data_IF_075992041771
#
_entry.id   IF_075992041771
#
_cell.length_a   1.000
_cell.length_b   1.000
_cell.length_c   1.000
_cell.angle_alpha   90.00
_cell.angle_beta   90.00
_cell.angle_gamma   90.00
#
_symmetry.space_group_name_H-M   'P 1'
#
loop_
_entity.id
_entity.type
_entity.pdbx_description
1 polymer ?
#
# COMPACT_ATOMS: atom_id res chain seq x y z
N UNK A 1 -13.18 31.45 -19.01
CA UNK A 1 -12.85 30.92 -17.87
C UNK A 1 -14.11 31.02 -17.01
N UNK A 2 -15.00 31.60 -16.91
CA UNK A 2 -16.44 31.60 -16.38
C UNK A 2 -17.26 29.77 -16.84
N UNK A 3 -17.26 29.53 -18.25
CA UNK A 3 -17.40 27.86 -18.62
C UNK A 3 -16.64 26.82 -18.69
N UNK A 4 -15.04 27.35 -18.29
CA UNK A 4 -14.16 26.34 -17.70
C UNK A 4 -14.51 25.68 -16.15
N UNK A 5 -14.78 26.36 -15.44
CA UNK A 5 -15.38 26.21 -14.27
C UNK A 5 -16.44 25.23 -14.12
N UNK A 6 -17.81 25.43 -14.90
CA UNK A 6 -18.56 24.71 -15.01
C UNK A 6 -18.94 23.06 -16.03
N UNK A 7 -17.71 23.18 -16.50
CA UNK A 7 -17.65 21.66 -17.42
C UNK A 7 -16.34 21.04 -16.29
N UNK A 8 -15.53 21.53 -15.43
CA UNK A 8 -14.77 20.66 -15.09
C UNK A 8 -15.08 20.13 -13.89
N UNK A 9 -16.51 21.30 -13.45
CA UNK A 9 -17.26 20.54 -11.74
C UNK A 9 -18.12 19.24 -12.62
N UNK A 10 -18.23 19.40 -14.15
CA UNK A 10 -19.54 18.37 -14.07
C UNK A 10 -18.31 16.73 -14.37
N UNK A 11 -17.04 17.30 -14.81
CA UNK A 11 -16.39 15.81 -15.35
C UNK A 11 -15.26 15.21 -13.96
N UNK A 12 -15.38 16.04 -13.29
CA UNK A 12 -14.07 15.51 -12.26
C UNK A 12 -14.67 13.93 -11.32
N UNK A 13 -14.40 12.99 -11.53
CA UNK A 13 -14.53 12.15 -10.82
C UNK A 13 -14.43 11.85 -8.99
N UNK A 14 -15.72 11.95 -8.86
CA UNK A 14 -15.99 12.28 -7.24
C UNK A 14 -15.01 12.17 -6.28
N UNK A 15 -13.68 11.19 -6.43
CA UNK A 15 -12.48 11.25 -5.47
C UNK A 15 -11.33 12.37 -5.52
N UNK A 16 -11.94 13.09 -6.59
CA UNK A 16 -11.14 14.73 -6.53
C UNK A 16 -11.68 15.87 -6.32
N UNK A 17 -12.67 15.75 -5.07
CA UNK A 17 -13.87 16.93 -4.32
C UNK A 17 -13.26 17.18 -3.10
N UNK A 18 -11.96 15.85 -2.71
CA UNK A 18 -12.16 15.99 -1.33
C UNK A 18 -11.12 17.00 -0.47
N UNK A 19 -10.10 17.69 -1.39
CA UNK A 19 -9.06 17.87 -0.87
C UNK A 19 -8.90 19.38 -1.13
N UNK A 20 -10.46 20.41 -0.99
CA UNK A 20 -10.35 21.74 -0.42
C UNK A 20 -11.71 22.00 0.08
N UNK A 21 -11.46 21.95 1.65
CA UNK A 21 -12.04 23.36 2.76
C UNK A 21 -11.12 22.56 3.82
N UNK A 22 -11.20 24.01 4.58
CA UNK A 22 -10.83 24.02 5.80
C UNK A 22 -9.81 23.71 6.26
N UNK A 23 -8.84 24.52 6.29
CA UNK A 23 -7.67 24.93 6.70
C UNK A 23 -8.03 25.67 8.11
N UNK A 24 -8.35 25.39 9.27
CA UNK A 24 -7.61 25.83 10.96
C UNK A 24 -7.09 25.46 11.40
N UNK A 25 -6.04 26.63 12.19
CA UNK A 25 -4.83 26.11 12.78
C UNK A 25 -5.21 25.92 13.69
N UNK A 26 -4.75 24.69 14.70
CA UNK A 26 -3.77 24.87 16.09
C UNK A 26 -2.95 23.90 16.45
N UNK A 27 -1.81 24.42 17.30
CA UNK A 27 -0.92 23.19 18.16
C UNK A 27 -0.02 22.61 17.29
N UNK A 28 1.35 22.74 17.01
CA UNK A 28 2.38 22.26 17.41
C UNK A 28 2.68 21.63 18.84
N UNK A 29 2.15 20.50 19.29
CA UNK A 29 3.20 20.12 20.32
C UNK A 29 3.70 18.49 20.08
N UNK A 30 5.07 19.13 20.51
CA UNK A 30 5.70 17.67 20.36
C UNK A 30 5.74 16.52 21.09
N UNK A 31 5.64 14.92 20.41
CA UNK A 31 5.15 14.05 21.55
C UNK A 31 5.94 13.55 22.84
N UNK A 32 5.31 13.33 23.82
CA UNK A 32 6.01 13.23 24.75
C UNK A 32 6.71 11.91 25.27
N UNK A 33 7.53 11.39 25.83
CA UNK A 33 8.24 10.33 26.06
C UNK A 33 7.06 9.53 27.11
N UNK A 34 6.88 8.48 26.07
CA UNK A 34 5.67 7.51 27.19
C UNK A 34 6.42 6.63 28.41
N UNK A 35 5.30 6.95 29.53
CA UNK A 35 5.53 5.47 30.54
C UNK A 35 4.03 5.05 30.71
N UNK A 36 4.49 3.54 29.92
CA UNK A 36 3.82 2.02 30.64
C UNK A 36 2.39 1.81 31.27
N UNK A 37 2.18 0.39 30.23
CA UNK A 37 1.32 -0.38 31.01
C UNK A 37 1.59 -1.31 30.34
N UNK A 38 1.72 -2.60 31.94
CA UNK A 38 2.43 -4.41 31.10
C UNK A 38 1.12 -4.70 31.05
N UNK A 39 0.56 -5.61 30.09
CA UNK A 39 0.43 -6.63 30.25
C UNK A 39 0.68 -7.77 29.54
N UNK A 40 0.75 -8.92 30.14
CA UNK A 40 1.26 -10.29 30.10
C UNK A 40 1.33 -10.66 29.18
N UNK A 41 3.32 -10.82 28.71
CA UNK A 41 3.11 -11.56 27.18
C UNK A 41 3.37 -12.61 27.17
N UNK A 42 2.99 -13.61 26.30
CA UNK A 42 3.88 -14.74 25.26
C UNK A 42 5.03 -14.32 25.15
N UNK A 43 6.27 -15.23 26.29
CA UNK A 43 7.49 -14.61 25.50
C UNK A 43 7.99 -14.74 24.09
N UNK A 44 7.42 -14.06 23.25
CA UNK A 44 8.08 -13.91 21.80
C UNK A 44 9.68 -13.23 22.06
N UNK A 45 10.15 -13.66 22.09
CA UNK A 45 12.21 -13.58 21.97
C UNK A 45 12.68 -13.35 20.52
N UNK A 46 12.00 -12.04 20.00
CA UNK A 46 12.75 -11.57 18.52
C UNK A 46 13.99 -11.53 18.42
N UNK A 47 14.86 -11.58 19.88
CA UNK A 47 16.33 -12.06 19.66
C UNK A 47 16.53 -13.10 19.63
N UNK A 48 15.41 -14.25 19.76
CA UNK A 48 16.55 -15.98 19.63
C UNK A 48 16.01 -16.03 17.57
N UNK A 49 14.62 -15.60 17.78
CA UNK A 49 14.27 -15.38 15.93
C UNK A 49 15.51 -15.12 15.16
N UNK A 50 16.16 -13.69 15.78
CA UNK A 50 17.06 -13.21 14.55
C UNK A 50 18.47 -13.71 14.90
N UNK A 51 18.74 -14.39 15.64
CA UNK A 51 20.06 -15.19 15.73
C UNK A 51 20.04 -16.48 14.96
N UNK A 52 18.80 -16.96 15.04
CA UNK A 52 18.19 -18.30 13.67
C UNK A 52 18.38 -17.34 12.51
N UNK A 53 17.83 -16.55 12.15
CA UNK A 53 18.08 -15.84 10.82
C UNK A 53 19.49 -15.23 10.37
N UNK A 54 20.02 -14.86 11.09
CA UNK A 54 21.58 -14.49 10.96
C UNK A 54 22.38 -15.86 10.96
N UNK A 55 22.20 -17.01 10.95
CA UNK A 55 22.79 -18.45 11.15
C UNK A 55 22.64 -18.74 9.80
N UNK A 56 20.76 -18.75 9.20
CA UNK A 56 20.53 -19.21 7.96
C UNK A 56 21.25 -18.02 6.41
N UNK A 57 21.40 -16.94 6.97
CA UNK A 57 21.72 -15.73 6.13
C UNK A 57 23.14 -15.44 6.40
N UNK A 58 24.15 -15.40 5.92
CA UNK A 58 25.65 -14.72 5.89
C UNK A 58 25.61 -13.56 5.73
N UNK A 59 26.02 -12.63 6.58
CA UNK A 59 25.88 -11.11 6.96
C UNK A 59 26.84 -10.42 6.00
N UNK A 60 27.03 -9.14 5.77
CA UNK A 60 27.74 -8.59 5.06
C UNK A 60 28.47 -7.51 5.47
N UNK A 61 30.04 -7.92 5.15
CA UNK A 61 30.97 -7.04 6.36
C UNK A 61 31.19 -5.97 6.31
N UNK A 62 29.96 -5.33 5.39
CA UNK A 62 30.66 -3.60 4.61
C UNK A 62 28.86 -3.24 4.48
N UNK A 63 28.87 -1.74 4.43
CA UNK A 63 27.67 -1.09 3.70
C UNK A 63 27.93 -1.20 2.30
N UNK A 64 26.94 -1.75 1.62
CA UNK A 64 27.10 -2.24 0.67
C UNK A 64 25.74 -1.37 -0.15
N UNK A 65 26.20 -0.35 -1.50
CA UNK A 65 25.55 0.56 -1.90
C UNK A 65 25.86 0.57 -3.44
N UNK A 66 24.27 -0.40 -3.92
CA UNK A 66 24.12 -1.16 -5.21
C UNK A 66 24.87 0.00 -6.48
N UNK A 67 24.75 1.01 -6.12
CA UNK A 67 24.69 2.48 -7.26
C UNK A 67 26.56 2.39 -6.89
N UNK A 68 26.79 2.76 -6.18
CA UNK A 68 28.45 2.75 -5.82
C UNK A 68 29.10 1.58 -6.46
N UNK A 69 28.70 0.12 -5.97
CA UNK A 69 29.32 -1.14 -6.42
C UNK A 69 29.32 -1.15 -8.15
N UNK A 70 27.96 -0.63 -8.33
CA UNK A 70 27.88 -0.87 -10.14
C UNK A 70 28.84 0.37 -10.96
N UNK A 71 28.67 1.92 -10.27
CA UNK A 71 29.39 2.40 -10.62
C UNK A 71 31.64 1.80 -10.79
N UNK A 72 31.91 1.27 -9.82
CA UNK A 72 32.81 0.62 -9.67
C UNK A 72 33.18 -0.71 -10.62
N UNK A 73 32.16 -1.54 -11.13
CA UNK A 73 32.13 -2.57 -11.88
C UNK A 73 32.37 -2.25 -13.58
N UNK A 74 31.62 -1.31 -13.04
CA UNK A 74 31.41 -0.37 -15.22
C UNK A 74 32.86 -0.42 -15.36
N UNK A 75 34.07 0.42 -14.51
CA UNK A 75 35.52 0.62 -14.44
C UNK A 75 36.41 -0.58 -14.85
N UNK A 76 35.83 -1.68 -14.69
CA UNK A 76 36.53 -3.16 -14.50
C UNK A 76 37.03 -2.79 -16.19
N UNK A 77 37.78 -4.12 -16.61
CA UNK A 77 37.99 -4.62 -17.66
C UNK A 77 36.58 -5.34 -17.78
N UNK A 78 36.39 -5.85 -19.56
CA UNK A 78 34.90 -6.91 -19.76
C UNK A 78 35.14 -7.98 -19.22
N UNK A 79 36.29 -8.69 -19.24
CA UNK A 79 36.48 -10.30 -18.87
C UNK A 79 36.50 -10.13 -16.95
N UNK A 80 36.46 -9.14 -16.31
CA UNK A 80 36.72 -9.02 -14.83
C UNK A 80 35.32 -8.44 -14.42
N UNK A 81 34.68 -7.93 -15.16
CA UNK A 81 33.11 -7.02 -15.29
C UNK A 81 32.55 -8.83 -14.70
N UNK A 82 32.58 -9.47 -16.11
CA UNK A 82 31.65 -10.96 -15.04
C UNK A 82 31.73 -11.43 -14.27
N UNK A 83 32.72 -11.87 -13.59
CA UNK A 83 33.39 -12.23 -12.20
C UNK A 83 32.47 -11.07 -11.22
N UNK A 84 32.74 -9.89 -11.14
CA UNK A 84 32.68 -8.71 -10.87
C UNK A 84 30.86 -8.56 -10.32
N UNK A 85 30.29 -9.03 -11.28
CA UNK A 85 28.22 -8.99 -11.53
C UNK A 85 27.99 -9.67 -10.51
N UNK A 86 28.79 -11.12 -10.86
CA UNK A 86 27.85 -12.46 -9.98
C UNK A 86 27.80 -12.17 -8.38
N UNK A 87 28.82 -11.55 -7.63
CA UNK A 87 29.40 -11.62 -6.34
C UNK A 87 28.27 -9.96 -5.92
N UNK A 88 28.11 -9.08 -7.36
CA UNK A 88 27.49 -7.89 -6.93
C UNK A 88 26.21 -8.25 -6.83
N UNK A 89 25.42 -9.40 -7.74
CA UNK A 89 24.17 -9.99 -7.78
C UNK A 89 23.62 -10.72 -6.57
N UNK A 90 24.67 -11.63 -6.17
CA UNK A 90 24.83 -12.25 -4.36
C UNK A 90 24.98 -11.29 -3.58
N UNK A 91 25.43 -10.42 -3.43
CA UNK A 91 25.50 -9.17 -2.17
C UNK A 91 23.94 -8.30 -1.79
N UNK A 92 23.46 -8.02 -3.25
CA UNK A 92 22.40 -7.44 -3.51
C UNK A 92 20.87 -8.11 -3.16
N UNK A 93 20.79 -9.39 -3.40
CA UNK A 93 20.15 -10.35 -3.05
C UNK A 93 19.99 -10.52 -1.47
N UNK A 94 21.06 -10.58 -0.80
CA UNK A 94 21.66 -10.83 0.38
C UNK A 94 20.69 -9.32 1.15
N UNK A 95 21.08 -8.54 0.65
CA UNK A 95 20.92 -7.11 1.49
C UNK A 95 18.84 -7.14 0.98
N UNK A 96 18.50 -7.34 0.21
CA UNK A 96 17.30 -7.45 -0.36
C UNK A 96 16.27 -8.18 0.33
N UNK A 97 16.77 -9.39 1.00
CA UNK A 97 16.23 -10.59 1.85
C UNK A 97 16.49 -9.86 2.90
N UNK A 98 17.49 -9.48 3.64
CA UNK A 98 17.73 -9.00 5.03
C UNK A 98 16.76 -7.58 5.11
N UNK A 99 16.57 -7.09 4.10
CA UNK A 99 15.59 -5.58 4.30
C UNK A 99 14.26 -5.89 4.71
N UNK A 100 13.54 -6.87 3.55
CA UNK A 100 12.35 -7.78 3.47
C UNK A 100 12.28 -8.13 5.14
N UNK A 101 13.36 -8.96 5.29
CA UNK A 101 13.02 -9.86 6.65
C UNK A 101 12.82 -8.61 7.65
N UNK A 102 14.14 -7.57 7.86
CA UNK A 102 13.84 -6.42 9.05
C UNK A 102 12.50 -5.92 8.85
N UNK A 103 11.79 -5.94 7.93
CA UNK A 103 10.26 -5.52 8.05
C UNK A 103 9.36 -6.28 8.41
N UNK A 104 9.55 -7.71 8.54
CA UNK A 104 8.79 -8.99 8.83
C UNK A 104 8.76 -9.17 9.95
N UNK A 105 10.26 -8.67 10.97
CA UNK A 105 10.14 -8.84 12.36
C UNK A 105 9.50 -7.61 12.65
N UNK A 106 9.68 -6.53 12.05
CA UNK A 106 8.96 -5.37 13.14
C UNK A 106 7.97 -5.72 12.76
N UNK A 107 6.85 -6.23 11.96
CA UNK A 107 5.45 -6.12 11.70
C UNK A 107 4.94 -6.86 12.60
N UNK A 108 6.10 -8.56 12.73
CA UNK A 108 5.76 -9.88 13.84
C UNK A 108 5.69 -8.65 15.49
N UNK A 109 6.48 -8.10 15.61
CA UNK A 109 6.87 -7.03 16.82
C UNK A 109 5.76 -6.38 17.23
N UNK A 110 5.06 -6.03 16.47
CA UNK A 110 4.06 -4.58 16.52
C UNK A 110 2.47 -5.46 16.28
N UNK A 111 2.62 -6.70 15.68
CA UNK A 111 1.55 -8.03 15.94
C UNK A 111 1.46 -8.05 17.44
N UNK A 112 2.48 -9.11 17.79
CA UNK A 112 2.84 -9.28 19.09
C UNK A 112 2.72 -8.16 20.32
N UNK A 113 3.05 -7.47 20.07
CA UNK A 113 2.47 -5.92 21.15
C UNK A 113 2.64 -4.44 20.39
N UNK A 114 1.31 -4.03 20.41
CA UNK A 114 0.82 -2.73 19.62
C UNK A 114 1.85 -2.00 20.64
N UNK A 115 1.83 -2.07 21.76
CA UNK A 115 2.45 -0.92 22.38
C UNK A 115 4.17 -1.06 22.65
N UNK A 116 4.78 -1.62 21.51
CA UNK A 116 6.54 -1.89 22.08
C UNK A 116 6.97 -0.77 21.63
N UNK A 117 8.36 -0.29 22.24
CA UNK A 117 8.87 0.62 22.70
C UNK A 117 10.08 1.20 21.66
N UNK A 118 9.35 2.40 20.92
CA UNK A 118 10.06 2.59 19.86
C UNK A 118 11.43 2.20 19.50
N UNK A 119 12.45 2.93 20.19
CA UNK A 119 13.90 2.51 20.40
C UNK A 119 14.11 1.09 20.29
N UNK A 120 13.29 0.03 20.40
CA UNK A 120 13.67 -1.93 20.29
C UNK A 120 13.36 -1.62 18.86
N UNK A 121 12.25 -1.25 18.01
CA UNK A 121 12.34 -1.43 16.92
C UNK A 121 12.83 -0.60 16.07
N UNK A 122 13.35 0.50 16.44
CA UNK A 122 15.12 1.07 16.08
C UNK A 122 16.42 0.73 16.26
N UNK A 123 16.63 -0.33 17.30
CA UNK A 123 17.28 -1.07 17.40
C UNK A 123 17.08 -2.79 16.31
N UNK A 124 15.84 -2.98 16.60
CA UNK A 124 16.02 -4.58 15.13
C UNK A 124 16.29 -3.51 14.25
N UNK A 125 15.86 -2.66 13.90
CA UNK A 125 16.22 -2.31 11.95
C UNK A 125 17.81 -1.90 12.09
N UNK A 126 18.46 -1.41 13.32
CA UNK A 126 19.71 -1.02 13.19
C UNK A 126 20.67 -2.02 13.21
N UNK A 127 20.12 -3.41 13.69
CA UNK A 127 21.12 -4.84 14.09
C UNK A 127 21.54 -5.28 12.55
N UNK A 128 19.47 -5.62 11.92
CA UNK A 128 19.75 -5.89 10.35
C UNK A 128 20.29 -4.56 9.86
N UNK A 129 20.83 -3.65 9.84
CA UNK A 129 21.53 -2.77 8.99
C UNK A 129 22.94 -3.14 9.00
N UNK A 130 23.16 -3.24 10.31
CA UNK A 130 24.81 -3.16 10.54
C UNK A 130 25.03 -4.92 10.22
N UNK A 131 24.27 -6.25 10.06
CA UNK A 131 24.48 -6.96 9.83
C UNK A 131 25.04 -6.95 8.26
N UNK A 132 24.05 -6.47 7.63
CA UNK A 132 23.55 -6.51 6.50
C UNK A 132 23.96 -5.68 5.85
N UNK A 133 24.91 -4.61 5.96
CA UNK A 133 25.48 -3.55 5.15
C UNK A 133 24.25 -2.59 4.55
N UNK A 134 23.11 -2.21 5.32
CA UNK A 134 21.96 -1.01 4.58
C UNK A 134 22.79 -0.28 4.47
N UNK A 135 22.82 0.57 3.60
CA UNK A 135 22.65 2.43 3.14
C UNK A 135 22.27 3.26 4.22
N UNK A 136 23.15 4.25 4.29
CA UNK A 136 22.07 5.35 5.17
C UNK A 136 20.79 5.59 4.76
N UNK A 137 20.41 5.88 3.32
CA UNK A 137 19.05 5.96 3.05
C UNK A 137 18.29 5.07 3.41
N UNK A 138 18.81 3.61 3.11
CA UNK A 138 17.57 2.42 3.83
C UNK A 138 17.38 2.43 5.40
N UNK A 139 18.52 2.85 6.13
CA UNK A 139 18.24 3.12 7.73
C UNK A 139 17.47 4.29 8.07
N UNK A 140 17.49 5.48 7.05
CA UNK A 140 16.36 6.40 7.13
C UNK A 140 15.21 6.09 6.90
N UNK A 141 14.67 5.18 5.79
CA UNK A 141 13.73 4.59 5.19
C UNK A 141 12.93 3.98 6.25
N UNK A 142 13.61 2.86 7.39
CA UNK A 142 13.60 2.24 8.14
C UNK A 142 12.85 3.07 9.28
N UNK A 143 13.56 4.01 9.27
CA UNK A 143 13.65 5.06 10.78
C UNK A 143 12.11 5.80 10.70
N UNK A 144 11.88 6.04 8.99
CA UNK A 144 10.95 6.60 8.69
C UNK A 144 9.40 6.05 8.89
N UNK A 145 9.59 4.62 8.87
CA UNK A 145 8.25 3.68 8.54
C UNK A 145 7.87 3.90 10.11
N UNK A 146 9.03 3.43 10.94
CA UNK A 146 8.64 3.36 12.35
C UNK A 146 7.99 4.67 13.19
N UNK A 147 8.67 5.97 12.68
CA UNK A 147 8.05 7.16 13.09
C UNK A 147 6.35 7.26 12.50
N UNK A 148 6.34 6.63 11.41
CA UNK A 148 5.25 6.96 10.95
C UNK A 148 4.01 6.04 11.48
N UNK A 149 4.57 4.81 11.68
CA UNK A 149 3.48 4.13 12.94
C UNK A 149 3.52 4.87 14.08
N UNK A 150 4.13 5.00 15.06
CA UNK A 150 4.10 5.71 16.01
C UNK A 150 3.17 7.07 16.24
N UNK A 151 3.37 7.53 14.70
CA UNK A 151 2.46 8.74 14.67
C UNK A 151 1.20 8.68 14.68
N UNK A 152 0.67 7.73 13.55
CA UNK A 152 -0.57 7.23 13.46
C UNK A 152 -1.23 6.37 14.72
N UNK A 153 -0.38 5.71 15.28
CA UNK A 153 -0.73 4.77 16.50
C UNK A 153 -1.04 6.03 17.89
N UNK A 154 0.04 7.29 18.43
CA UNK A 154 -0.49 8.32 19.18
C UNK A 154 -1.65 8.92 18.50
N UNK A 155 -2.12 9.35 17.21
CA UNK A 155 -2.89 9.58 17.42
C UNK A 155 -4.17 8.98 17.19
N UNK A 156 -4.33 7.65 17.03
CA UNK A 156 -5.22 6.96 16.89
C UNK A 156 -5.24 6.60 18.40
N UNK A 157 -4.35 6.49 19.73
CA UNK A 157 -4.76 6.40 21.14
C UNK A 157 -5.33 7.67 21.69
N UNK A 158 -5.12 9.21 21.14
CA UNK A 158 -5.42 10.46 21.90
C UNK A 158 -6.85 10.35 21.36
N UNK A 159 -7.07 10.28 20.32
CA UNK A 159 -8.21 10.62 19.52
C UNK A 159 -9.34 9.73 20.49
N UNK A 160 -8.97 8.23 21.31
CA UNK A 160 -9.81 7.49 22.30
C UNK A 160 -9.97 7.90 23.27
N UNK A 161 -8.77 8.87 23.83
CA UNK A 161 -8.08 9.32 24.95
C UNK A 161 -9.37 10.66 25.87
N UNK A 162 -9.39 11.33 24.55
CA UNK A 162 -10.20 12.83 24.29
C UNK A 162 -11.65 12.48 23.88
N UNK A 163 -11.59 11.45 23.72
CA UNK A 163 -13.42 10.79 23.35
C UNK A 163 -13.67 9.47 23.77
N UNK A 164 -13.39 9.91 25.31
CA UNK A 164 -14.13 8.01 26.04
C UNK A 164 -15.55 7.73 25.66
N UNK A 165 -16.43 8.21 25.55
CA UNK A 165 -18.03 8.49 24.87
C UNK A 165 -17.68 7.81 23.48
N UNK A 166 -18.09 6.70 23.50
CA UNK A 166 -17.99 5.83 21.86
C UNK A 166 -18.93 6.75 20.71
N UNK A 167 -20.07 7.38 21.12
CA UNK A 167 -20.68 8.03 20.70
C UNK A 167 -20.24 9.49 20.06
N UNK A 168 -19.89 9.93 21.18
CA UNK A 168 -18.79 11.56 20.91
C UNK A 168 -18.26 11.05 19.25
N UNK A 169 -17.09 9.78 19.99
CA UNK A 169 -15.96 9.51 19.19
C UNK A 169 -16.08 8.86 18.05
N UNK A 170 -17.42 8.52 17.34
CA UNK A 170 -18.63 8.38 16.23
C UNK A 170 -18.50 9.63 15.53
N UNK A 171 -19.09 10.76 16.66
CA UNK A 171 -19.42 11.60 15.56
C UNK A 171 -18.34 12.77 14.92
N UNK A 172 -16.89 12.55 16.13
CA UNK A 172 -16.20 13.00 16.09
C UNK A 172 -15.12 12.25 14.68
N UNK A 173 -15.16 11.11 14.56
CA UNK A 173 -14.23 10.52 13.39
C UNK A 173 -14.84 10.15 11.77
N UNK A 174 -16.39 10.00 12.08
CA UNK A 174 -17.33 9.86 10.98
C UNK A 174 -18.15 11.19 10.16
N UNK A 175 -18.43 12.34 10.97
CA UNK A 175 -18.64 13.29 10.81
C UNK A 175 -20.62 12.72 10.89
N UNK A 176 -21.31 11.82 11.57
CA UNK A 176 -22.37 11.38 11.75
C UNK A 176 -22.89 11.54 12.84
N UNK A 177 -24.18 11.15 12.90
CA UNK A 177 -24.97 11.35 14.41
C UNK A 177 -24.96 9.85 14.40
N UNK A 178 -24.58 9.32 16.17
CA UNK A 178 -24.95 8.54 16.53
C UNK A 178 -26.22 7.65 16.17
N UNK A 179 -27.25 7.90 16.19
CA UNK A 179 -28.27 7.99 16.01
C UNK A 179 -28.77 7.23 14.64
N UNK A 180 -28.20 7.60 13.79
CA UNK A 180 -28.00 7.30 12.55
C UNK A 180 -27.55 5.97 12.36
N UNK A 181 -26.63 5.65 12.80
CA UNK A 181 -25.91 4.87 12.30
C UNK A 181 -25.74 3.48 13.69
N UNK A 182 -26.71 3.66 14.40
CA UNK A 182 -27.15 2.44 15.93
C UNK A 182 -25.81 1.87 15.94
N UNK A 183 -25.55 0.55 16.90
CA UNK A 183 -24.56 0.37 17.68
C UNK A 183 -23.87 0.33 16.69
N UNK A 184 -22.21 0.27 17.36
CA UNK A 184 -21.32 0.44 16.97
C UNK A 184 -20.35 -0.28 18.17
N UNK A 185 -19.52 -1.31 17.87
CA UNK A 185 -18.16 -1.76 19.17
C UNK A 185 -16.95 -0.73 18.51
N UNK A 186 -16.37 -0.04 19.50
CA UNK A 186 -15.08 0.45 18.80
C UNK A 186 -14.15 -0.14 20.21
N UNK A 187 -12.76 -0.36 19.18
CA UNK A 187 -11.37 -1.11 19.88
C UNK A 187 -10.34 -0.12 18.99
N UNK A 188 -9.17 0.17 19.26
CA UNK A 188 -7.83 1.16 19.29
C UNK A 188 -7.09 -0.44 18.40
N UNK A 189 -6.98 -0.33 17.59
CA UNK A 189 -5.89 -1.00 16.60
C UNK A 189 -4.45 -0.85 17.04
N UNK A 190 -3.54 -1.32 15.67
CA UNK A 190 -2.16 -0.65 15.65
C UNK A 190 -2.00 0.33 15.54
N UNK A 191 -2.84 0.65 14.54
CA UNK A 191 -2.87 2.71 13.90
C UNK A 191 -4.11 3.41 13.49
N UNK A 192 -4.73 2.47 14.22
CA UNK A 192 -6.34 2.63 13.53
C UNK A 192 -7.13 2.59 14.45
N UNK A 193 -8.49 3.48 14.73
CA UNK A 193 -9.65 3.28 15.75
C UNK A 193 -10.88 2.14 14.67
N UNK A 194 -10.78 0.94 15.00
CA UNK A 194 -11.37 -0.06 14.58
C UNK A 194 -13.38 0.20 14.96
N UNK A 195 -14.03 0.22 14.01
CA UNK A 195 -15.36 0.75 14.24
C UNK A 195 -16.15 -0.87 13.73
N UNK A 196 -16.72 -1.60 14.36
CA UNK A 196 -17.46 -2.61 14.26
C UNK A 196 -18.96 -2.61 13.86
N UNK A 197 -19.68 -3.04 12.93
CA UNK A 197 -20.99 -2.12 12.69
C UNK A 197 -22.07 -3.36 12.08
N UNK A 198 -23.57 -3.23 11.99
CA UNK A 198 -24.11 -3.76 11.13
C UNK A 198 -23.97 -3.78 9.72
N UNK A 199 -24.77 -4.68 8.57
CA UNK A 199 -24.62 -4.15 7.24
C UNK A 199 -25.35 -3.05 6.45
N UNK A 200 -26.23 -2.77 7.73
CA UNK A 200 -26.93 -1.34 7.58
C UNK A 200 -26.69 0.02 7.48
N UNK A 201 -25.91 -0.10 8.84
CA UNK A 201 -24.45 0.70 9.20
C UNK A 201 -23.41 1.14 8.69
N UNK A 202 -23.07 -0.50 8.03
CA UNK A 202 -21.75 -0.07 6.41
C UNK A 202 -22.16 0.62 5.72
N UNK A 203 -23.25 0.28 5.28
CA UNK A 203 -23.54 1.07 4.09
C UNK A 203 -23.69 2.81 3.98
N UNK A 204 -24.16 2.72 5.36
CA UNK A 204 -24.54 4.46 5.48
C UNK A 204 -23.24 5.24 5.44
N UNK A 205 -21.79 4.49 6.68
CA UNK A 205 -20.67 4.91 6.44
C UNK A 205 -20.17 5.26 5.16
N UNK A 206 -20.27 4.18 4.55
CA UNK A 206 -19.76 3.97 2.96
C UNK A 206 -19.76 5.07 2.07
N UNK A 207 -20.84 5.18 2.14
CA UNK A 207 -21.74 6.42 1.29
C UNK A 207 -21.26 7.55 1.66
N UNK A 208 -21.24 8.26 2.98
CA UNK A 208 -20.82 9.27 3.98
C UNK A 208 -19.59 9.50 2.99
N UNK A 209 -18.71 8.55 3.66
CA UNK A 209 -17.06 8.52 3.31
C UNK A 209 -16.92 8.56 1.11
N UNK A 210 -17.69 9.31 0.56
CA UNK A 210 -17.85 9.18 -0.45
C UNK A 210 -17.14 7.75 -1.86
N UNK A 211 -17.31 6.57 -1.01
CA UNK A 211 -17.77 5.45 -1.50
C UNK A 211 -18.45 5.04 -2.43
N UNK A 212 -18.00 5.01 -3.76
CA UNK A 212 -19.40 4.40 -4.88
C UNK A 212 -19.99 2.72 -4.03
N UNK A 213 -21.11 2.71 -4.29
CA UNK A 213 -21.98 1.70 -4.11
C UNK A 213 -21.86 0.88 -5.21
N UNK A 214 -21.57 -0.24 -5.46
CA UNK A 214 -21.73 -1.50 -6.29
C UNK A 214 -22.94 -2.11 -6.33
N UNK A 215 -23.84 -2.04 -6.92
CA UNK A 215 -24.79 -3.11 -7.46
C UNK A 215 -24.84 -4.28 -6.97
N UNK A 216 -25.60 -4.91 -5.83
CA UNK A 216 -25.03 -6.30 -5.74
C UNK A 216 -24.06 -6.80 -5.03
N UNK A 217 -23.18 -5.82 -4.62
CA UNK A 217 -21.75 -6.02 -4.10
C UNK A 217 -22.47 -5.62 -2.18
N UNK A 218 -21.84 -6.87 -1.15
CA UNK A 218 -21.75 -6.72 0.30
C UNK A 218 -20.12 -6.51 0.33
N UNK A 219 -19.94 -5.50 1.36
CA UNK A 219 -18.79 -4.85 1.86
C UNK A 219 -18.52 -5.46 3.10
N UNK A 220 -17.46 -6.52 2.87
CA UNK A 220 -16.92 -7.24 4.23
C UNK A 220 -16.73 -6.44 4.94
N UNK A 221 -15.97 -4.90 4.49
CA UNK A 221 -15.32 -4.30 5.52
C UNK A 221 -14.75 -2.99 4.05
N UNK A 222 -14.06 -1.52 5.19
CA UNK A 222 -13.36 -0.72 4.33
C UNK A 222 -12.30 -0.01 5.54
N UNK A 223 -11.19 0.58 5.20
CA UNK A 223 -10.39 1.02 5.72
C UNK A 223 -10.25 2.56 5.22
N UNK A 224 -10.38 3.26 6.01
CA UNK A 224 -10.15 5.07 5.57
C UNK A 224 -9.86 5.78 6.61
N UNK A 225 -9.68 7.27 6.53
CA UNK A 225 -8.98 8.24 7.29
C UNK A 225 -10.13 9.23 7.36
N UNK A 226 -9.78 10.29 8.44
CA UNK A 226 -10.46 11.59 8.41
C UNK A 226 -9.76 12.52 7.29
N UNK A 227 -10.75 13.68 6.77
CA UNK A 227 -9.59 14.54 6.56
C UNK A 227 -9.22 15.39 7.10
N UNK A 228 -8.04 15.89 6.24
CA UNK A 228 -6.92 17.36 7.02
C UNK A 228 -5.58 16.83 7.37
N UNK A 229 -4.84 17.56 7.94
CA UNK A 229 -3.29 17.96 7.67
C UNK A 229 -3.44 16.23 9.17
N UNK A 230 -4.07 16.41 10.22
CA UNK A 230 -3.89 15.40 10.60
C UNK A 230 -5.06 13.71 10.61
N UNK A 231 -4.60 13.16 10.00
CA UNK A 231 -5.48 12.18 9.84
C UNK A 231 -5.31 10.81 10.87
N UNK A 232 -6.79 10.93 11.32
CA UNK A 232 -7.11 9.89 12.09
C UNK A 232 -7.44 8.49 10.89
N UNK A 233 -6.95 7.42 11.04
CA UNK A 233 -6.90 6.04 10.27
C UNK A 233 -7.97 5.40 11.18
N UNK A 234 -9.00 4.77 10.48
CA UNK A 234 -9.97 4.20 10.69
C UNK A 234 -10.51 3.07 10.07
N UNK A 235 -10.88 1.98 10.38
CA UNK A 235 -11.25 0.66 9.43
C UNK A 235 -12.86 0.44 10.60
N UNK A 236 -13.59 -0.12 9.30
CA UNK A 236 -15.13 -0.95 9.71
C UNK A 236 -15.54 -1.72 9.27
N UNK A 237 -15.70 -2.57 10.19
CA UNK A 237 -16.37 -3.99 9.78
C UNK A 237 -17.21 -4.57 9.93
N UNK A 238 -18.25 -5.03 9.09
CA UNK A 238 -19.04 -5.56 8.78
C UNK A 238 -19.36 -6.76 9.91
N UNK A 239 -20.68 -6.99 10.62
CA UNK A 239 -20.93 -7.73 11.29
C UNK A 239 -21.93 -8.77 10.90
N UNK A 240 -22.36 -8.12 9.83
CA UNK A 240 -23.93 -8.87 9.33
C UNK A 240 -23.54 -10.18 9.09
N UNK A 241 -24.33 -11.10 9.67
CA UNK A 241 -24.41 -12.37 9.57
C UNK A 241 -24.31 -13.09 8.35
N UNK A 242 -25.10 -12.53 7.50
CA UNK A 242 -25.28 -12.37 5.62
C UNK A 242 -24.18 -12.75 4.83
N UNK A 243 -23.55 -11.43 5.16
CA UNK A 243 -22.15 -10.94 4.64
C UNK A 243 -21.08 -11.74 5.30
N UNK A 244 -21.45 -12.04 6.74
CA UNK A 244 -20.01 -12.99 7.37
C UNK A 244 -20.33 -14.27 6.25
N UNK A 245 -20.99 -14.68 6.37
CA UNK A 245 -21.35 -16.05 6.15
C UNK A 245 -20.75 -15.82 4.30
N UNK A 246 -21.60 -15.19 3.72
CA UNK A 246 -20.68 -14.97 2.53
C UNK A 246 -19.10 -14.87 2.01
N UNK A 247 -18.77 -14.55 3.53
CA UNK A 247 -17.18 -14.59 3.15
C UNK A 247 -16.25 -15.40 3.26
N UNK A 248 -17.24 -16.70 4.14
CA UNK A 248 -16.28 -16.97 5.35
C UNK A 248 -15.64 -16.91 6.28
N UNK A 249 -16.18 -15.60 7.14
CA UNK A 249 -15.21 -14.16 8.00
C UNK A 249 -16.13 -14.59 9.14
N UNK A 250 -16.54 -15.39 10.03
CA UNK A 250 -17.50 -15.42 11.20
C UNK A 250 -17.58 -14.20 12.20
N UNK A 251 -16.08 -13.91 12.02
CA UNK A 251 -15.56 -13.35 13.48
C UNK A 251 -15.52 -12.20 12.83
N UNK A 252 -14.89 -12.04 11.26
CA UNK A 252 -15.00 -10.45 10.93
C UNK A 252 -13.00 -10.72 11.38
N UNK A 253 -12.63 -11.15 11.77
CA UNK A 253 -10.89 -11.10 12.18
C UNK A 253 -10.32 -11.20 10.69
N UNK A 254 -10.64 -12.18 9.72
CA UNK A 254 -10.21 -11.97 8.10
C UNK A 254 -10.46 -10.25 7.35
N UNK A 255 -11.47 -9.94 7.38
CA UNK A 255 -11.91 -8.14 7.29
C UNK A 255 -10.93 -7.34 7.77
N UNK A 256 -10.68 -7.80 9.47
CA UNK A 256 -9.94 -6.76 10.01
C UNK A 256 -8.14 -6.64 9.69
N UNK A 257 -7.98 -7.43 9.06
CA UNK A 257 -6.28 -8.07 9.05
C UNK A 257 -6.11 -7.77 7.29
N UNK A 258 -7.39 -8.19 6.58
CA UNK A 258 -7.32 -7.28 5.52
C UNK A 258 -7.46 -5.57 5.00
N UNK A 259 -8.56 -4.99 5.76
CA UNK A 259 -8.19 -3.56 5.89
C UNK A 259 -7.11 -2.81 6.57
N UNK A 260 -6.46 -3.77 7.82
CA UNK A 260 -5.29 -3.06 8.41
C UNK A 260 -4.09 -3.37 7.78
N UNK A 261 -4.18 -4.07 6.38
CA UNK A 261 -2.58 -4.22 5.85
C UNK A 261 -3.12 -2.93 4.25
N UNK A 262 -4.48 -2.77 4.05
CA UNK A 262 -4.54 -1.11 3.44
C UNK A 262 -3.94 -0.14 4.24
N UNK A 263 -4.53 0.24 5.47
CA UNK A 263 -3.28 0.96 6.25
C UNK A 263 -1.99 1.23 6.30
N UNK A 264 -1.10 -0.33 6.78
CA UNK A 264 0.19 -0.26 6.40
C UNK A 264 0.54 -0.20 5.17
N UNK A 265 -0.08 -0.26 3.97
CA UNK A 265 0.59 0.02 2.61
C UNK A 265 -0.03 1.57 2.48
N UNK A 266 -0.66 2.37 2.88
CA UNK A 266 -0.79 3.71 3.29
C UNK A 266 0.27 4.56 3.75
N UNK A 267 0.39 3.94 5.02
CA UNK A 267 2.28 4.15 5.80
C UNK A 267 3.64 4.07 4.33
N UNK A 268 3.42 2.68 4.30
CA UNK A 268 4.17 2.70 3.03
C UNK A 268 4.35 3.30 1.99
N UNK A 269 3.14 3.63 1.39
CA UNK A 269 2.77 4.27 -0.08
C UNK A 269 3.51 6.08 0.47
N UNK A 270 2.86 6.72 1.72
CA UNK A 270 3.26 7.95 2.22
C UNK A 270 4.83 7.78 2.32
N UNK A 271 6.01 7.11 2.21
CA UNK A 271 7.44 6.95 2.73
C UNK A 271 8.18 7.38 1.47
N UNK A 272 7.52 5.95 0.64
CA UNK A 272 8.44 5.90 -0.57
C UNK A 272 7.82 7.00 -1.60
N UNK A 273 6.86 7.20 -1.76
CA UNK A 273 6.16 8.58 -2.48
C UNK A 273 7.31 9.67 -1.93
N UNK A 274 7.25 9.87 -0.67
CA UNK A 274 8.41 11.10 -0.62
C UNK A 274 9.57 11.26 -0.82
N UNK A 275 10.17 9.69 -0.68
CA UNK A 275 11.63 9.27 -1.69
C UNK A 275 11.42 9.93 -3.32
N UNK A 276 10.32 8.71 -3.72
CA UNK A 276 10.26 9.29 -4.72
C UNK A 276 10.71 10.82 -4.99
N UNK A 277 9.55 11.49 -4.45
CA UNK A 277 9.68 12.82 -4.94
C UNK A 277 10.78 13.78 -4.28
N UNK A 278 11.45 13.40 -3.65
CA UNK A 278 13.13 13.94 -3.39
C UNK A 278 13.82 13.48 -4.15
N UNK A 279 14.19 12.66 -5.06
CA UNK A 279 14.41 11.82 -6.20
C UNK A 279 13.77 12.48 -7.32
N UNK A 280 12.90 13.04 -7.44
CA UNK A 280 12.28 13.94 -8.40
C UNK A 280 11.65 13.04 -9.63
N UNK A 281 10.94 12.11 -9.26
CA UNK A 281 10.48 10.98 -9.88
C UNK A 281 8.88 10.81 -9.25
N UNK A 282 8.34 11.75 -8.45
CA UNK A 282 6.56 11.39 -8.17
C UNK A 282 6.03 12.32 -9.29
N UNK A 283 4.85 12.13 -9.58
CA UNK A 283 4.40 12.29 -10.95
C UNK A 283 2.61 13.16 -11.01
N UNK A 284 2.24 13.38 -9.83
CA UNK A 284 0.75 13.88 -9.16
C UNK A 284 0.31 14.73 -10.07
N UNK A 285 1.46 15.83 -9.84
CA UNK A 285 1.44 17.00 -10.78
C UNK A 285 1.83 16.73 -12.48
N UNK A 286 2.33 15.96 -12.82
CA UNK A 286 2.71 16.04 -14.23
C UNK A 286 1.82 15.04 -14.81
N UNK A 287 0.56 14.24 -14.35
CA UNK A 287 -0.58 13.94 -14.64
C UNK A 287 -1.65 15.07 -14.88
N UNK A 288 -2.20 16.35 -14.35
CA UNK A 288 -2.86 17.00 -14.54
C UNK A 288 -2.11 17.66 -15.70
N UNK A 289 -0.82 18.39 -15.41
CA UNK A 289 0.10 18.59 -17.14
C UNK A 289 0.10 17.79 -18.25
N UNK A 290 0.11 16.84 -17.88
CA UNK A 290 -0.67 15.57 -19.51
C UNK A 290 -1.43 15.79 -20.18
N UNK A 291 -2.84 16.54 -18.95
CA UNK A 291 -3.87 15.80 -19.21
C UNK A 291 -4.17 17.23 -20.12
N UNK A 292 -3.44 18.44 -19.39
CA UNK A 292 -3.95 19.76 -19.72
C UNK A 292 -3.28 20.32 -21.29
N UNK A 293 -1.66 19.14 -21.27
CA UNK A 293 -0.95 19.59 -22.90
C UNK A 293 -2.25 18.52 -23.67
N UNK A 294 -2.77 18.05 -23.51
CA UNK A 294 -3.17 16.57 -24.35
C UNK A 294 -4.62 17.59 -25.09
N UNK A 295 -4.91 18.40 -24.15
CA UNK A 295 -6.35 19.05 -24.75
C UNK A 295 -5.63 20.72 -25.29
N UNK A 296 -4.64 20.82 -25.35
CA UNK A 296 -4.54 22.57 -25.61
C UNK A 296 -3.71 22.23 -26.98
N UNK A 297 -3.23 20.79 -27.50
CA UNK A 297 -2.75 20.48 -29.06
C UNK A 297 -3.49 19.96 -29.41
N UNK A 298 -3.11 20.40 -31.01
CA UNK A 298 -3.99 20.34 -32.35
C UNK A 298 -3.41 20.04 -33.10
N UNK A 299 -1.91 19.42 -32.97
CA UNK A 299 -1.08 18.62 -34.28
C UNK A 299 -1.63 16.84 -33.54
N UNK A 300 -2.42 15.94 -34.42
CA UNK A 300 -3.20 14.50 -34.27
C UNK A 300 -1.72 13.69 -33.66
N UNK A 301 -0.29 13.43 -34.21
CA UNK A 301 -0.11 12.80 -33.88
C UNK A 301 0.84 13.36 -32.62
N UNK A 302 0.82 14.31 -32.29
CA UNK A 302 1.54 14.89 -30.66
C UNK A 302 0.49 14.77 -29.87
N UNK A 303 -0.86 14.90 -30.03
CA UNK A 303 -2.29 14.37 -29.80
C UNK A 303 -2.40 13.42 -28.99
N UNK A 304 -1.99 12.62 -29.90
CA UNK A 304 -1.77 10.84 -29.80
C UNK A 304 -1.03 10.54 -28.82
N UNK A 305 0.11 10.69 -29.13
CA UNK A 305 1.57 10.51 -28.05
C UNK A 305 1.11 11.16 -26.99
N UNK A 306 0.49 12.39 -26.17
CA UNK A 306 0.08 13.11 -25.62
C UNK A 306 -0.92 12.24 -24.38
N UNK A 307 -2.37 11.58 -25.71
CA UNK A 307 -3.01 10.79 -24.79
C UNK A 307 -3.03 9.59 -23.98
N UNK A 308 -2.00 8.85 -24.84
CA UNK A 308 -1.07 7.56 -24.93
C UNK A 308 -0.47 8.24 -23.29
N UNK A 309 0.74 8.91 -22.99
CA UNK A 309 1.03 9.11 -21.73
C UNK A 309 0.53 9.54 -21.11
N UNK A 310 -0.83 10.17 -21.18
CA UNK A 310 -1.95 10.27 -19.94
C UNK A 310 -2.84 9.14 -19.53
N UNK A 311 -3.01 8.26 -20.67
CA UNK A 311 -3.54 6.71 -20.36
C UNK A 311 -2.67 5.93 -19.87
N UNK A 312 -1.48 6.35 -19.81
CA UNK A 312 -0.18 5.17 -18.93
C UNK A 312 0.14 5.64 -17.80
N UNK A 313 -0.09 6.80 -17.56
CA UNK A 313 -0.61 7.65 -16.04
C UNK A 313 -1.12 7.17 -15.43
N UNK A 314 -2.58 7.16 -15.97
CA UNK A 314 -3.77 6.73 -15.17
C UNK A 314 -3.63 5.26 -14.66
N UNK A 315 -3.45 4.29 -15.96
CA UNK A 315 -3.18 2.89 -15.51
C UNK A 315 -2.01 2.52 -14.62
N UNK A 316 -1.20 3.36 -14.54
CA UNK A 316 0.07 3.23 -13.26
C UNK A 316 -0.61 3.57 -11.95
N UNK A 317 -1.09 4.80 -11.96
CA UNK A 317 -1.98 5.02 -10.70
C UNK A 317 -3.42 3.80 -10.45
N UNK A 318 -3.92 2.91 -11.41
CA UNK A 318 -4.69 2.12 -11.02
C UNK A 318 -4.09 0.95 -10.58
N UNK A 319 -2.86 0.40 -10.90
CA UNK A 319 -1.76 -0.50 -10.89
C UNK A 319 -1.13 -0.15 -9.14
N UNK A 320 -0.98 1.06 -8.78
CA UNK A 320 -0.44 1.12 -7.40
C UNK A 320 -2.04 0.86 -6.51
N UNK A 321 -3.06 1.12 -6.90
CA UNK A 321 -4.45 0.48 -5.82
C UNK A 321 -4.89 -1.08 -6.13
N UNK A 322 -4.39 -1.41 -7.50
CA UNK A 322 -4.54 -2.84 -7.50
C UNK A 322 -3.28 -3.60 -6.61
N UNK A 323 -2.17 -3.13 -6.69
CA UNK A 323 -0.90 -3.79 -5.82
C UNK A 323 -1.28 -3.61 -4.46
N UNK A 324 -2.27 -2.69 -3.80
CA UNK A 324 -3.14 -2.50 -2.18
C UNK A 324 -3.52 -3.48 -2.16
N UNK A 325 -4.73 -3.64 -3.23
CA UNK A 325 -6.12 -4.91 -2.96
C UNK A 325 -5.20 -6.35 -2.91
N UNK A 326 -4.42 -6.73 -4.16
CA UNK A 326 -3.43 -7.76 -4.40
C UNK A 326 -3.05 -8.28 -2.82
N UNK A 327 -2.20 -7.22 -2.09
CA UNK A 327 -1.66 -7.46 -1.36
C UNK A 327 -2.40 -7.49 0.14
N UNK A 328 -3.49 -6.89 0.62
CA UNK A 328 -4.28 -7.07 1.22
C UNK A 328 -5.26 -8.00 1.22
N UNK A 329 -5.70 -8.86 0.06
CA UNK A 329 -5.84 -9.56 -0.56
C UNK A 329 -4.92 -11.53 -0.23
N UNK A 330 -4.49 -10.91 -0.60
CA UNK A 330 -2.94 -12.45 -0.21
C UNK A 330 -3.06 -12.31 1.48
N UNK A 331 -3.08 -11.30 2.70
CA UNK A 331 -3.28 -12.20 3.73
C UNK A 331 -4.16 -12.66 4.26
N UNK A 332 -5.18 -12.90 4.03
CA UNK A 332 -6.22 -13.28 4.28
C UNK A 332 -6.75 -14.83 3.20
N UNK A 333 -6.05 -14.96 2.14
CA UNK A 333 -6.67 -15.89 0.62
C UNK A 333 -4.80 -16.49 -0.02
N UNK A 334 -5.59 -17.77 0.18
CA UNK A 334 -4.33 -18.32 -1.18
C UNK A 334 -4.52 -17.78 -2.66
N UNK A 335 -2.85 -17.62 -2.72
CA UNK A 335 -2.87 -16.95 -3.99
C UNK A 335 -3.58 -18.22 -5.58
N UNK A 336 -3.40 -19.34 -5.11
CA UNK A 336 -4.69 -19.83 -6.37
C UNK A 336 -6.31 -19.47 -6.08
N UNK A 337 -6.76 -19.01 -5.13
CA UNK A 337 -7.65 -18.62 -4.82
C UNK A 337 -8.01 -17.22 -5.34
N UNK A 338 -6.84 -16.04 -5.41
CA UNK A 338 -6.92 -14.53 -5.75
C UNK A 338 -6.72 -15.17 -7.65
N UNK A 339 -6.18 -15.92 -7.89
CA UNK A 339 -5.64 -16.03 -8.95
C UNK A 339 -7.64 -16.07 -10.08
N UNK A 340 -8.02 -17.12 -9.37
CA UNK A 340 -9.52 -17.76 -9.77
C UNK A 340 -10.54 -16.28 -9.88
N UNK A 341 -10.10 -15.38 -8.70
CA UNK A 341 -11.13 -13.82 -8.70
C UNK A 341 -10.46 -13.01 -9.27
N UNK A 342 -9.71 -12.77 -9.93
CA UNK A 342 -8.59 -11.74 -10.63
C UNK A 342 -10.00 -11.31 -11.70
N UNK A 343 -10.92 -12.23 -12.43
CA UNK A 343 -11.68 -11.61 -13.21
C UNK A 343 -12.75 -10.76 -12.24
N UNK A 344 -13.70 -11.54 -11.42
CA UNK A 344 -14.26 -11.24 -10.55
C UNK A 344 -13.49 -9.57 -9.79
N UNK A 345 -12.58 -9.60 -9.05
CA UNK A 345 -12.23 -8.56 -8.40
C UNK A 345 -11.93 -7.32 -9.13
N UNK A 346 -11.01 -7.69 -10.61
CA UNK A 346 -10.15 -6.62 -11.15
C UNK A 346 -10.62 -6.17 -12.26
N UNK A 347 -11.25 -6.88 -13.06
CA UNK A 347 -11.63 -7.17 -14.66
C UNK A 347 -13.00 -6.88 -15.04
N UNK A 348 -13.57 -6.91 -13.75
CA UNK A 348 -15.43 -7.23 -13.75
C UNK A 348 -15.58 -5.85 -14.40
N UNK A 349 -16.65 -5.39 -15.44
CA UNK A 349 -17.27 -4.47 -15.30
C UNK A 349 -17.52 -3.26 -14.49
N UNK A 350 -17.72 -2.15 -14.00
CA UNK A 350 -18.26 -1.48 -12.66
C UNK A 350 -17.90 -2.95 -11.34
N UNK A 351 -17.08 -3.56 -10.99
CA UNK A 351 -16.35 -4.65 -9.97
C UNK A 351 -15.60 -3.87 -9.42
N UNK A 352 -16.14 -4.44 -7.61
CA UNK A 352 -15.21 -3.68 -6.73
C UNK A 352 -13.82 -3.06 -6.71
N UNK A 353 -12.81 -3.49 -7.66
CA UNK A 353 -12.11 -2.90 -8.20
C UNK A 353 -11.60 -2.80 -9.46
N UNK A 354 -12.74 -2.06 -10.40
CA UNK A 354 -12.48 -1.56 -11.33
C UNK A 354 -11.90 -0.07 -12.01
N UNK A 355 -10.61 0.23 -11.38
CA UNK A 355 -10.10 1.20 -10.79
C UNK A 355 -10.08 2.15 -12.56
N UNK A 356 -10.15 1.52 -13.49
CA UNK A 356 -9.97 1.99 -14.77
C UNK A 356 -11.17 2.07 -15.51
N UNK A 357 -12.27 2.01 -14.78
CA UNK A 357 -13.81 1.78 -15.83
C UNK A 357 -13.90 3.35 -15.86
N UNK A 358 -13.99 3.97 -15.51
CA UNK A 358 -14.35 5.40 -15.38
C UNK A 358 -13.65 6.23 -16.72
N UNK A 359 -12.33 5.92 -16.59
CA UNK A 359 -11.51 6.10 -17.55
C UNK A 359 -11.71 5.93 -18.71
N UNK A 360 -11.79 4.48 -18.79
CA UNK A 360 -11.88 3.32 -20.02
C UNK A 360 -13.45 4.14 -20.85
N UNK A 361 -14.30 4.59 -20.24
CA UNK A 361 -15.68 5.17 -20.64
C UNK A 361 -15.34 6.79 -21.07
N UNK A 362 -14.72 7.61 -20.35
CA UNK A 362 -14.63 8.74 -21.03
C UNK A 362 -13.34 8.81 -22.39
N UNK A 363 -12.24 8.08 -22.23
CA UNK A 363 -11.49 7.40 -23.20
C UNK A 363 -12.05 6.98 -24.60
N UNK A 364 -12.89 5.84 -24.27
CA UNK A 364 -13.77 5.71 -25.51
C UNK A 364 -14.83 6.26 -26.10
N UNK A 365 -14.97 7.70 -25.56
CA UNK A 365 -15.81 8.53 -26.00
C UNK A 365 -15.13 9.90 -26.59
N UNK A 366 -13.90 10.13 -26.37
CA UNK A 366 -13.30 11.39 -26.16
C UNK A 366 -13.06 11.21 -27.39
N UNK A 367 -12.95 12.71 -28.07
CA UNK A 367 -12.71 12.74 -29.49
C UNK A 367 -13.20 12.37 -30.48
N UNK A 368 -14.19 11.94 -30.12
CA UNK A 368 -15.59 10.61 -31.22
C UNK A 368 -14.87 9.49 -31.28
N UNK A 369 -14.12 9.07 -30.27
CA UNK A 369 -13.62 7.61 -30.06
C UNK A 369 -12.49 7.03 -31.04
N UNK A 370 -11.88 8.51 -31.63
CA UNK A 370 -10.58 8.44 -32.38
C UNK A 370 -9.51 7.40 -31.74
N UNK A 371 -9.92 7.53 -30.42
CA UNK A 371 -8.70 6.87 -29.68
C UNK A 371 -8.44 5.60 -28.83
N UNK A 372 -9.68 4.90 -29.43
CA UNK A 372 -10.44 3.32 -28.66
C UNK A 372 -9.47 2.65 -28.38
N UNK A 373 -9.10 2.16 -29.89
CA UNK A 373 -7.58 1.17 -29.51
C UNK A 373 -6.70 1.08 -28.78
N UNK A 374 -6.24 2.85 -28.32
CA UNK A 374 -5.14 3.00 -27.37
C UNK A 374 -5.97 2.59 -26.17
N UNK A 375 -7.07 3.07 -26.22
CA UNK A 375 -7.84 2.04 -24.54
C UNK A 375 -8.18 1.35 -24.29
N UNK A 376 -8.36 0.18 -25.61
CA UNK A 376 -8.57 -0.98 -25.16
C UNK A 376 -7.22 -1.77 -25.11
N UNK A 377 -6.18 -1.36 -26.03
CA UNK A 377 -4.40 -1.79 -25.98
C UNK A 377 -4.21 -1.53 -24.25
N UNK A 378 -4.40 -0.10 -23.82
CA UNK A 378 -3.43 0.19 -22.61
C UNK A 378 -4.47 -0.22 -21.64
N UNK A 379 -5.22 0.14 -21.14
CA UNK A 379 -6.63 0.40 -19.77
C UNK A 379 -6.99 -1.06 -19.65
N UNK A 380 -6.97 -2.25 -20.84
CA UNK A 380 -7.66 -3.08 -20.66
C UNK A 380 -6.66 -4.45 -21.13
N UNK A 381 -5.96 -4.10 -22.00
CA UNK A 381 -5.11 -5.53 -22.44
C UNK A 381 -3.66 -5.25 -21.62
N UNK A 382 -3.06 -4.47 -21.79
CA UNK A 382 -1.97 -3.87 -20.98
C UNK A 382 -2.06 -4.38 -19.46
N UNK A 383 -3.23 -3.70 -18.82
CA UNK A 383 -3.34 -3.62 -16.93
C UNK A 383 -3.83 -4.79 -16.55
N UNK A 384 -5.03 -5.90 -17.85
CA UNK A 384 -4.79 -7.47 -17.10
C UNK A 384 -3.74 -7.88 -17.22
N UNK A 385 -2.84 -8.06 -18.44
CA UNK A 385 -1.56 -8.69 -18.50
C UNK A 385 -0.80 -8.92 -17.41
N UNK A 386 -0.28 -7.11 -17.31
CA UNK A 386 0.42 -6.71 -15.86
C UNK A 386 0.22 -7.51 -14.83
N UNK A 387 -1.28 -7.33 -13.45
CA UNK A 387 -1.88 -7.61 -13.14
C UNK A 387 -1.70 -9.55 -13.06
N UNK A 388 -2.14 -10.46 -14.10
CA UNK A 388 -2.32 -11.49 -14.09
C UNK A 388 -0.49 -12.02 -14.25
N UNK A 389 0.58 -11.31 -14.61
CA UNK A 389 2.00 -11.80 -14.70
C UNK A 389 2.19 -11.00 -12.98
N UNK A 390 1.80 -10.13 -12.74
CA UNK A 390 2.52 -10.10 -11.40
C UNK A 390 2.22 -11.35 -10.32
N UNK A 391 0.77 -11.43 -9.81
CA UNK A 391 -0.15 -12.31 -9.29
C UNK A 391 0.33 -14.27 -9.33
N UNK A 392 0.87 -14.55 -10.91
CA UNK A 392 1.35 -15.62 -11.46
C UNK A 392 2.60 -15.62 -10.96
N UNK A 393 3.86 -14.92 -11.04
CA UNK A 393 4.87 -14.80 -10.42
C UNK A 393 5.52 -15.10 -8.91
N UNK A 394 3.92 -14.12 -8.19
CA UNK A 394 4.03 -14.41 -6.78
C UNK A 394 3.60 -15.59 -6.12
N UNK A 395 2.77 -16.18 -6.72
CA UNK A 395 2.44 -17.63 -6.48
C UNK A 395 3.37 -18.51 -7.18
N UNK A 396 4.22 -18.39 -7.59
CA UNK A 396 5.55 -19.29 -8.07
C UNK A 396 6.74 -18.84 -6.80
N UNK A 397 7.01 -18.05 -5.82
CA UNK A 397 7.48 -17.75 -4.98
C UNK A 397 6.78 -18.41 -4.23
N UNK A 398 5.77 -18.36 -3.74
CA UNK A 398 5.27 -18.96 -2.30
C UNK A 398 5.00 -20.26 -3.06
N UNK A 399 5.09 -20.87 -4.17
CA UNK A 399 4.74 -22.54 -4.20
C UNK A 399 5.97 -23.10 -3.91
N UNK A 400 7.46 -22.72 -4.46
CA UNK A 400 8.90 -23.08 -4.14
C UNK A 400 8.92 -23.10 -2.67
N UNK A 401 8.06 -22.90 -1.70
CA UNK A 401 8.57 -22.76 -0.20
C UNK A 401 9.06 -22.40 0.39
N UNK A 402 9.69 -21.28 -0.52
CA UNK A 402 10.97 -20.38 -0.20
C UNK A 402 10.53 -19.46 0.92
N UNK A 403 9.87 -18.94 0.86
CA UNK A 403 9.09 -17.91 0.96
C UNK A 403 7.65 -17.59 2.21
N UNK A 404 7.34 -17.28 2.63
CA UNK A 404 6.05 -17.09 3.52
C UNK A 404 5.41 -15.66 2.56
N UNK A 405 3.92 -15.72 2.60
CA UNK A 405 3.66 -14.11 2.60
C UNK A 405 4.04 -13.08 2.63
N UNK A 406 4.30 -12.89 4.12
CA UNK A 406 4.46 -11.43 4.72
C UNK A 406 5.79 -11.25 4.17
N UNK A 407 7.11 -12.56 4.02
CA UNK A 407 8.38 -12.09 3.26
C UNK A 407 8.19 -12.08 1.87
N UNK A 408 7.28 -12.39 1.11
CA UNK A 408 7.07 -12.13 -0.21
C UNK A 408 6.43 -10.87 -0.34
N UNK A 409 5.63 -10.03 -0.19
CA UNK A 409 4.84 -8.79 0.48
C UNK A 409 6.14 -7.76 0.54
N UNK A 410 6.77 -8.33 1.59
CA UNK A 410 8.00 -7.10 2.43
C UNK A 410 9.09 -7.11 1.08
N UNK A 411 9.34 -8.29 0.12
CA UNK A 411 10.40 -8.33 -0.89
C UNK A 411 9.69 -7.18 -1.83
N UNK A 412 8.77 -6.99 -1.97
CA UNK A 412 8.40 -6.28 -3.37
C UNK A 412 7.38 -5.21 -3.06
N UNK A 413 6.85 -4.75 -1.52
CA UNK A 413 6.26 -3.40 -1.22
C UNK A 413 6.75 -1.93 -1.64
N UNK A 414 8.75 -2.26 -1.80
CA UNK A 414 8.89 -0.74 -2.64
C UNK A 414 8.67 -1.21 -4.16
N UNK A 415 8.02 -1.83 -5.23
CA UNK A 415 8.49 -1.62 -6.20
C UNK A 415 7.01 -2.06 -7.12
N UNK A 416 6.99 -1.33 -8.27
CA UNK A 416 5.28 -1.33 -8.46
C UNK A 416 5.31 -2.58 -9.56
N UNK A 417 3.84 -3.06 -9.66
CA UNK A 417 3.26 -4.19 -10.37
C UNK A 417 4.14 -4.44 -11.05
N UNK A 418 4.77 -4.15 -12.44
CA UNK A 418 5.06 -4.29 -13.31
C UNK A 418 6.28 -4.52 -13.43
N UNK A 419 7.38 -4.63 -12.31
CA UNK A 419 8.37 -5.10 -12.01
C UNK A 419 8.87 -6.29 -10.91
N UNK A 420 7.20 -6.72 -10.55
CA UNK A 420 7.49 -7.94 -9.30
C UNK A 420 7.63 -9.40 -10.04
N UNK A 421 7.65 -9.46 -11.84
CA UNK A 421 8.17 -10.72 -12.60
C UNK A 421 9.16 -10.73 -12.25
N UNK A 422 10.15 -9.72 -12.41
CA UNK A 422 11.67 -9.27 -12.83
C UNK A 422 12.33 -9.49 -11.52
N UNK A 423 12.02 -8.75 -10.53
CA UNK A 423 12.51 -8.92 -9.32
C UNK A 423 12.08 -10.80 -8.62
N UNK A 424 11.29 -11.45 -8.92
CA UNK A 424 11.03 -12.90 -8.12
C UNK A 424 11.48 -13.37 -9.09
N UNK A 425 12.04 -13.34 -10.36
CA UNK A 425 13.11 -14.04 -10.98
C UNK A 425 14.13 -14.21 -10.37
N UNK A 426 14.65 -13.18 -10.04
CA UNK A 426 15.97 -12.75 -10.00
C UNK A 426 16.08 -13.42 -8.17
N UNK A 427 15.05 -12.72 -7.62
CA UNK A 427 15.23 -14.29 -6.38
C UNK A 427 15.67 -15.64 -6.65
N UNK A 428 14.24 -16.17 -7.16
CA UNK A 428 14.51 -17.68 -7.60
C UNK A 428 15.78 -18.29 -8.19
N UNK A 429 16.69 -17.49 -9.23
CA UNK A 429 17.33 -17.62 -9.81
C UNK A 429 18.60 -18.13 -8.52
N UNK A 430 18.61 -16.79 -7.51
CA UNK A 430 20.01 -16.97 -6.60
C UNK A 430 19.92 -18.45 -6.25
N UNK A 431 18.36 -18.88 -5.45
CA UNK A 431 18.01 -19.66 -4.24
C UNK A 431 18.74 -21.68 -5.22
N UNK A 432 18.56 -21.31 -6.36
CA UNK A 432 19.07 -22.15 -7.24
C UNK A 432 20.07 -22.41 -7.47
N UNK A 433 20.93 -21.73 -7.43
CA UNK A 433 22.54 -21.58 -7.27
C UNK A 433 23.12 -21.90 -5.96
N UNK A 434 22.55 -21.91 -5.09
CA UNK A 434 22.82 -23.25 -3.88
C UNK A 434 22.80 -24.05 -3.56
#
# INVERSE_FOLDING_TARGET
MENFEKEYDKLAPQKMRASRLMAESDDTAAPPSDAGAAAAEKNYSVSSEFQEYVRGHPPIQRVFSPENELAKIRRLPKNEQRAALITFKELLARQRTAWAACRVFIEKSIEANNGIPKKELLNLARRFGDQYGFTNEQRKTAERLIDGYYKYRYRALQMRRRFPDDKKLIKKILGMDPEEIGQVDITVGPMTIDLTVGGASMKKIYEKTGGAQVSGFQYGGFAWHTAGRNPIFYTVINQDQETRGAFDDLTGEETRRHEHEHQKNELFRSVFKQEAQREGTWGALQLDLKFLKYYDESDPDITKALFESYMRAEMTNALDSAKDEITATLTTMSVSALQYRLDDLFFGEHGPCDYLGPMREWGTKEKNGTYRDLVEKILVKEYRAIIEKAVASYGELIKTRAYTFQEATALLTDKPLPEWPKALQRFLEQKNVR
#
